data_IF_642105552267
#
_entry.id   IF_642105552267
#
_cell.length_a   1.000
_cell.length_b   1.000
_cell.length_c   1.000
_cell.angle_alpha   90.00
_cell.angle_beta   90.00
_cell.angle_gamma   90.00
#
_symmetry.space_group_name_H-M   'P 1'
#
loop_
_entity.id
_entity.type
_entity.pdbx_description
1 polymer ?
#
# COMPACT_ATOMS: atom_id res chain seq x y z
N UNK A 1 1.95 35.81 -24.48
CA UNK A 1 2.13 35.31 -22.56
C UNK A 1 0.11 35.30 -22.40
N UNK A 2 -0.51 35.88 -22.47
CA UNK A 2 -2.15 35.83 -22.54
C UNK A 2 -2.33 34.57 -23.05
N UNK A 3 -2.41 33.22 -23.68
CA UNK A 3 -3.06 32.45 -24.70
C UNK A 3 -2.80 31.01 -23.46
N UNK A 4 -1.18 31.10 -22.49
CA UNK A 4 -0.98 29.96 -21.63
C UNK A 4 -1.41 30.26 -20.63
N UNK A 5 -2.27 31.29 -19.92
CA UNK A 5 -3.06 32.01 -18.75
C UNK A 5 -4.34 31.61 -18.74
N UNK A 6 -4.72 31.44 -19.95
CA UNK A 6 -6.17 31.47 -20.27
C UNK A 6 -6.40 29.69 -19.94
N UNK A 7 -5.68 28.93 -21.26
CA UNK A 7 -5.59 26.98 -21.29
C UNK A 7 -5.24 27.57 -19.70
N UNK A 8 -4.55 27.55 -18.94
CA UNK A 8 -4.08 27.39 -17.67
C UNK A 8 -5.80 27.57 -16.83
N UNK A 9 -6.40 28.68 -16.60
CA UNK A 9 -7.66 28.89 -15.94
C UNK A 9 -8.80 27.71 -16.56
N UNK A 10 -9.02 27.70 -17.72
CA UNK A 10 -10.01 26.04 -18.20
C UNK A 10 -9.71 25.29 -17.61
N UNK A 11 -8.64 24.62 -17.42
CA UNK A 11 -7.95 23.44 -16.88
C UNK A 11 -8.28 23.20 -15.65
N UNK A 12 -7.84 24.53 -14.88
CA UNK A 12 -7.99 24.79 -13.30
C UNK A 12 -9.40 24.63 -13.22
N UNK A 13 -10.10 25.12 -13.55
CA UNK A 13 -11.82 25.16 -13.78
C UNK A 13 -12.45 23.78 -13.85
N UNK A 14 -12.50 23.15 -14.73
CA UNK A 14 -12.96 21.64 -15.19
C UNK A 14 -12.41 20.56 -14.72
N UNK A 15 -10.75 21.03 -13.90
CA UNK A 15 -10.33 20.01 -12.82
C UNK A 15 -11.03 20.26 -11.90
N UNK A 16 -11.49 21.65 -11.05
CA UNK A 16 -12.43 22.06 -9.79
C UNK A 16 -13.48 21.19 -10.09
N UNK A 17 -14.20 21.31 -10.97
CA UNK A 17 -15.88 20.67 -11.01
C UNK A 17 -15.56 19.12 -11.09
N UNK A 18 -14.52 18.30 -11.70
CA UNK A 18 -14.80 17.17 -11.72
C UNK A 18 -13.89 16.35 -10.18
N UNK A 19 -13.50 17.26 -9.95
CA UNK A 19 -12.85 16.51 -8.35
C UNK A 19 -13.57 17.36 -7.39
N UNK A 20 -14.97 18.14 -7.42
CA UNK A 20 -15.74 18.71 -6.56
C UNK A 20 -15.90 17.86 -5.39
N UNK A 21 -16.58 15.98 -5.42
CA UNK A 21 -16.94 15.48 -4.55
C UNK A 21 -15.87 14.50 -3.83
N UNK A 22 -14.56 14.54 -4.41
CA UNK A 22 -13.88 13.70 -3.82
C UNK A 22 -13.20 15.10 -2.32
N UNK A 23 -13.06 16.69 -3.02
CA UNK A 23 -12.84 17.93 -2.33
C UNK A 23 -13.72 17.33 -1.09
N UNK A 24 -15.18 17.85 -1.25
CA UNK A 24 -15.83 18.19 -0.22
C UNK A 24 -16.19 16.59 0.52
N UNK A 25 -15.80 15.67 0.20
CA UNK A 25 -16.23 14.35 0.90
C UNK A 25 -14.38 14.32 1.93
N UNK A 26 -13.47 14.92 1.58
CA UNK A 26 -12.35 15.18 1.93
C UNK A 26 -12.32 16.24 3.31
N UNK A 27 -13.08 17.52 2.61
CA UNK A 27 -13.67 18.69 3.58
C UNK A 27 -13.97 17.79 5.09
N UNK A 28 -15.67 16.95 4.69
CA UNK A 28 -16.37 16.10 5.64
C UNK A 28 -15.24 15.53 6.68
N UNK A 29 -14.30 15.28 6.20
CA UNK A 29 -13.64 14.42 7.40
C UNK A 29 -11.94 14.95 7.81
N UNK A 30 -12.41 16.08 7.62
CA UNK A 30 -11.34 17.30 8.35
C UNK A 30 -10.13 17.15 7.46
N UNK A 31 -10.07 16.86 6.57
CA UNK A 31 -9.08 16.34 5.38
C UNK A 31 -8.36 17.61 4.64
N UNK A 32 -7.48 17.46 3.51
CA UNK A 32 -6.79 19.18 3.37
C UNK A 32 -6.67 18.13 1.93
N UNK A 33 -7.34 18.62 0.83
CA UNK A 33 -7.25 17.90 -0.29
C UNK A 33 -6.28 19.18 -1.23
N UNK A 34 -5.64 18.48 -1.90
CA UNK A 34 -4.87 19.43 -2.99
C UNK A 34 -4.68 18.72 -4.44
N UNK A 35 -4.32 19.65 -5.36
CA UNK A 35 -4.26 19.08 -6.64
C UNK A 35 -2.75 18.80 -6.96
N UNK A 36 -2.19 17.62 -7.49
CA UNK A 36 -0.75 17.78 -8.12
C UNK A 36 -0.26 18.86 -8.43
N UNK A 37 0.81 19.09 -8.95
CA UNK A 37 1.30 19.63 -9.67
C UNK A 37 1.00 19.95 -11.27
N UNK A 38 1.21 18.69 -12.01
CA UNK A 38 0.75 18.66 -12.88
C UNK A 38 -0.79 18.83 -13.44
N UNK A 39 -1.66 19.11 -12.47
CA UNK A 39 -3.15 18.76 -12.51
C UNK A 39 -3.75 17.35 -13.29
N UNK A 40 -2.90 16.55 -13.01
CA UNK A 40 -3.93 15.25 -13.81
C UNK A 40 -3.82 14.20 -12.11
N UNK A 41 -3.48 14.35 -11.07
CA UNK A 41 -3.58 13.59 -9.94
C UNK A 41 -4.05 14.98 -8.94
N UNK A 42 -3.98 13.89 -7.73
CA UNK A 42 -4.58 14.72 -6.42
C UNK A 42 -3.89 13.74 -4.91
N UNK A 43 -4.12 14.74 -3.83
CA UNK A 43 -3.28 14.62 -2.74
C UNK A 43 -4.47 14.82 -1.50
N UNK A 44 -5.13 13.98 -0.47
CA UNK A 44 -5.86 14.21 0.37
C UNK A 44 -4.51 13.93 1.78
N UNK A 45 -4.70 14.74 2.83
CA UNK A 45 -3.99 14.56 4.41
C UNK A 45 -5.42 14.84 5.00
N UNK A 46 -5.14 13.34 6.11
CA UNK A 46 -6.32 13.17 7.00
C UNK A 46 -5.22 13.58 8.12
N UNK A 47 -4.94 14.26 8.80
CA UNK A 47 -4.08 14.32 9.86
C UNK A 47 -4.80 13.81 11.20
N UNK A 48 -5.63 13.86 11.72
CA UNK A 48 -6.69 13.52 12.52
C UNK A 48 -7.70 12.57 12.21
N UNK A 49 -7.40 11.71 11.21
CA UNK A 49 -8.28 10.44 10.81
C UNK A 49 -7.94 9.12 12.09
N UNK A 50 -9.20 8.04 12.10
CA UNK A 50 -9.40 7.05 13.09
C UNK A 50 -8.76 6.30 11.87
N UNK A 51 -8.05 5.31 12.34
CA UNK A 51 -7.35 4.80 13.40
C UNK A 51 -6.12 5.45 13.53
N UNK A 52 -5.55 6.51 12.77
CA UNK A 52 -4.50 7.23 12.35
C UNK A 52 -4.31 8.07 11.11
N UNK A 53 -3.61 8.86 11.53
CA UNK A 53 -2.95 9.61 10.27
C UNK A 53 -2.87 9.49 8.45
N UNK A 54 -4.34 9.23 8.19
CA UNK A 54 -4.38 9.12 6.26
C UNK A 54 -3.84 10.14 5.35
N UNK A 55 -2.75 9.56 4.84
CA UNK A 55 -2.77 9.99 3.48
C UNK A 55 -3.23 9.06 1.81
N UNK A 56 -3.95 9.95 1.52
CA UNK A 56 -4.15 9.44 -0.11
C UNK A 56 -3.82 9.93 -1.27
N UNK A 57 -3.50 9.56 -2.30
CA UNK A 57 -2.49 10.05 -3.26
C UNK A 57 -3.32 9.70 -4.33
N UNK A 58 -3.96 9.73 -5.88
CA UNK A 58 -3.68 9.22 -6.68
C UNK A 58 -3.03 10.15 -7.99
N UNK A 59 -2.41 9.29 -8.87
CA UNK A 59 -1.39 9.90 -10.02
C UNK A 59 -0.85 9.14 -10.61
N UNK A 60 0.39 9.15 -11.62
CA UNK A 60 0.99 8.40 -12.41
C UNK A 60 1.73 6.90 -11.15
N UNK A 61 1.52 5.78 -12.41
CA UNK A 61 2.19 4.96 -11.31
C UNK A 61 3.48 5.07 -10.79
N UNK A 62 3.83 4.40 -9.50
CA UNK A 62 5.27 4.32 -8.98
C UNK A 62 5.68 3.08 -9.03
N UNK A 63 4.99 2.27 -9.57
CA UNK A 63 5.31 0.59 -10.44
C UNK A 63 5.11 0.14 -11.58
N UNK A 64 5.93 -0.19 -11.56
CA UNK A 64 5.90 -1.35 -13.43
C UNK A 64 4.45 -2.04 -13.40
N UNK A 65 4.30 -2.88 -12.25
CA UNK A 65 3.11 -4.21 -12.45
C UNK A 65 1.80 -3.14 -12.30
N UNK A 66 1.65 -2.07 -12.58
CA UNK A 66 0.54 -0.79 -12.55
C UNK A 66 0.71 0.16 -13.49
N UNK A 67 -0.08 0.10 -14.54
CA UNK A 67 0.07 0.73 -15.97
C UNK A 67 -0.75 1.93 -16.02
N UNK A 68 -0.58 3.06 -16.17
CA UNK A 68 -1.30 4.22 -16.15
C UNK A 68 -1.08 5.17 -14.30
N UNK A 69 -2.25 4.90 -13.78
CA UNK A 69 -2.43 5.76 -12.82
C UNK A 69 -2.96 4.66 -11.50
N UNK A 70 -2.49 5.49 -9.95
CA UNK A 70 -2.35 4.35 -9.17
C UNK A 70 -3.48 5.06 -7.59
N UNK A 71 -3.92 4.59 -7.36
CA UNK A 71 -4.35 5.16 -6.13
C UNK A 71 -3.17 4.32 -4.99
N UNK A 72 -2.63 5.41 -3.52
CA UNK A 72 -1.95 5.39 -2.87
C UNK A 72 -2.46 5.51 -1.76
N UNK A 73 -2.52 4.61 -0.67
CA UNK A 73 -2.85 5.63 0.23
C UNK A 73 -1.83 4.42 1.72
N UNK A 74 -1.76 5.62 3.07
CA UNK A 74 -0.90 5.22 3.91
C UNK A 74 -1.39 6.14 5.17
N UNK A 75 -1.79 4.98 6.13
CA UNK A 75 -1.94 5.08 7.40
C UNK A 75 -0.68 4.82 8.33
N UNK A 76 -0.99 5.93 9.03
CA UNK A 76 0.43 6.36 10.04
C UNK A 76 -0.37 5.69 11.62
N UNK A 77 0.74 4.62 11.78
CA UNK A 77 -0.16 3.98 13.30
C UNK A 77 1.21 3.18 14.39
N UNK A 78 2.48 3.82 14.17
CA UNK A 78 3.39 3.34 15.15
C UNK A 78 3.58 2.24 15.33
N UNK A 79 2.77 0.99 14.35
CA UNK A 79 3.14 -0.36 14.83
C UNK A 79 4.60 -0.55 15.02
N UNK A 80 4.62 -1.86 15.64
CA UNK A 80 6.21 -2.64 16.18
C UNK A 80 6.80 -3.09 14.75
N UNK A 81 8.29 -2.67 14.50
CA UNK A 81 8.95 -3.43 13.60
C UNK A 81 8.79 -4.32 13.19
N UNK A 82 8.05 -5.30 13.64
CA UNK A 82 8.32 -6.85 13.11
C UNK A 82 7.32 -6.75 12.64
N UNK A 83 5.85 -6.63 12.94
CA UNK A 83 4.64 -6.21 11.83
C UNK A 83 4.93 -5.98 10.34
N UNK A 84 5.66 -7.10 9.98
CA UNK A 84 5.90 -6.99 8.21
C UNK A 84 4.89 -8.29 7.29
N UNK A 85 3.99 -7.81 7.20
CA UNK A 85 2.85 -8.72 6.44
C UNK A 85 2.48 -8.27 5.08
N UNK A 86 1.73 -8.66 3.96
CA UNK A 86 1.58 -8.30 3.29
C UNK A 86 0.06 -8.69 2.20
N UNK A 87 -0.81 -8.62 1.81
CA UNK A 87 -1.78 -9.40 1.55
C UNK A 87 -1.79 -8.52 -0.21
N UNK A 88 -2.00 -9.66 -1.39
CA UNK A 88 -1.87 -9.23 -2.58
C UNK A 88 -2.63 -9.97 -3.45
N UNK A 89 -3.48 -9.54 -4.57
CA UNK A 89 -4.11 -10.42 -4.95
C UNK A 89 -3.14 -10.99 -5.76
N UNK A 90 -4.05 -12.58 -5.90
CA UNK A 90 -3.19 -13.87 -6.24
C UNK A 90 -2.44 -14.04 -7.83
N UNK A 91 -2.84 -13.26 -8.64
CA UNK A 91 -2.82 -13.06 -10.16
C UNK A 91 -1.54 -12.08 -9.96
N UNK A 92 -1.49 -11.45 -9.63
CA UNK A 92 -0.41 -10.20 -9.36
C UNK A 92 0.85 -10.79 -8.66
N UNK A 93 0.50 -11.83 -7.30
CA UNK A 93 1.52 -12.37 -6.43
C UNK A 93 2.44 -13.59 -7.88
N UNK A 94 1.64 -14.36 -8.56
CA UNK A 94 2.01 -15.06 -9.41
C UNK A 94 3.04 -14.12 -10.64
N UNK A 95 2.47 -13.04 -10.55
CA UNK A 95 3.50 -12.54 -12.02
C UNK A 95 4.48 -11.77 -11.38
N UNK A 96 4.88 -11.23 -9.73
CA UNK A 96 6.00 -10.74 -9.38
C UNK A 96 6.63 -12.07 -8.81
N UNK A 97 6.34 -13.29 -8.27
CA UNK A 97 7.03 -14.59 -8.57
C UNK A 97 7.62 -14.96 -9.92
N UNK A 98 7.42 -14.66 -10.96
CA UNK A 98 8.01 -14.75 -12.34
C UNK A 98 8.78 -14.11 -12.52
N UNK A 99 8.66 -12.97 -12.33
CA UNK A 99 9.08 -11.81 -12.87
C UNK A 99 10.56 -12.08 -12.02
N UNK A 100 10.66 -12.18 -10.34
CA UNK A 100 11.13 -12.43 -9.95
C UNK A 100 12.88 -13.44 -10.10
N UNK A 101 11.69 -14.84 -10.84
CA UNK A 101 12.69 -16.09 -10.56
C UNK A 101 13.51 -15.83 -11.76
N UNK A 102 12.64 -14.96 -13.17
CA UNK A 102 13.14 -14.60 -14.26
C UNK A 102 14.45 -13.29 -14.04
N UNK A 103 14.26 -12.56 -13.23
CA UNK A 103 15.47 -12.00 -12.81
C UNK A 103 16.57 -12.70 -12.16
N UNK A 104 16.54 -12.99 -11.40
CA UNK A 104 17.40 -14.43 -10.61
C UNK A 104 18.14 -15.39 -11.79
N UNK A 105 17.34 -15.54 -12.66
CA UNK A 105 17.80 -16.73 -13.66
C UNK A 105 18.85 -15.92 -14.27
N UNK A 106 18.39 -14.42 -14.58
CA UNK A 106 19.12 -13.44 -15.95
C UNK A 106 20.26 -12.90 -15.22
N UNK A 107 20.42 -12.92 -13.72
CA UNK A 107 21.51 -11.84 -12.84
C UNK A 107 22.42 -12.88 -12.64
N UNK A 108 22.37 -14.41 -13.27
CA UNK A 108 23.53 -15.22 -13.53
C UNK A 108 24.88 -14.26 -14.43
N UNK A 109 24.03 -13.23 -15.00
CA UNK A 109 25.12 -11.93 -16.11
C UNK A 109 24.85 -10.74 -15.13
N UNK A 110 25.61 -10.31 -13.90
CA UNK A 110 26.42 -9.00 -13.89
C UNK A 110 24.85 -8.08 -13.23
N UNK A 111 25.19 -7.63 -11.78
CA UNK A 111 24.69 -6.35 -10.89
C UNK A 111 24.06 -7.04 -10.05
N UNK A 112 23.48 -7.03 -8.99
CA UNK A 112 22.81 -6.88 -7.61
C UNK A 112 21.92 -5.72 -8.09
N UNK A 113 20.83 -5.70 -8.15
CA UNK A 113 19.85 -4.52 -8.11
C UNK A 113 19.04 -3.76 -7.03
N UNK A 114 19.41 -2.51 -7.01
CA UNK A 114 19.06 -2.11 -5.52
C UNK A 114 17.41 -1.59 -5.92
N UNK A 115 17.09 -1.83 -7.21
CA UNK A 115 15.80 -1.02 -7.66
C UNK A 115 14.80 -2.50 -7.49
N UNK A 116 15.00 -3.26 -6.83
CA UNK A 116 13.49 -4.62 -7.26
C UNK A 116 12.59 -3.92 -5.69
N UNK A 117 11.41 -3.84 -6.30
CA UNK A 117 10.40 -3.44 -5.36
C UNK A 117 10.42 -4.33 -3.66
N UNK A 118 9.62 -3.37 -2.85
CA UNK A 118 9.52 -4.28 -1.56
C UNK A 118 8.84 -5.27 -1.69
N UNK A 119 7.70 -5.27 -2.59
CA UNK A 119 7.02 -6.70 -2.64
C UNK A 119 7.08 -7.57 -3.31
N UNK A 120 8.17 -7.49 -3.85
CA UNK A 120 8.75 -8.85 -4.68
C UNK A 120 9.83 -9.05 -3.69
N UNK A 121 10.25 -8.69 -2.98
CA UNK A 121 11.64 -8.78 -2.05
C UNK A 121 10.93 -9.75 -1.06
N UNK A 122 9.71 -9.43 -0.42
CA UNK A 122 9.45 -10.03 0.66
C UNK A 122 8.62 -11.52 0.08
N UNK A 123 8.40 -11.30 -1.31
CA UNK A 123 7.83 -12.87 -1.97
C UNK A 123 8.88 -14.10 -1.97
N UNK A 124 10.19 -13.54 -1.49
CA UNK A 124 11.69 -14.83 -1.82
C UNK A 124 11.37 -14.67 -0.01
N UNK A 125 11.89 -13.25 0.69
CA UNK A 125 12.19 -13.14 1.99
C UNK A 125 11.31 -14.57 3.02
N UNK A 126 10.24 -14.10 2.90
CA UNK A 126 8.94 -14.61 3.97
C UNK A 126 8.19 -15.45 3.46
N UNK A 127 7.83 -16.50 4.71
CA UNK A 127 6.87 -17.00 4.43
C UNK A 127 5.19 -16.85 3.91
N UNK A 128 4.92 -17.80 3.04
CA UNK A 128 3.36 -17.54 2.66
C UNK A 128 2.81 -18.09 3.32
N UNK A 129 1.52 -17.21 3.90
CA UNK A 129 0.24 -18.38 4.28
C UNK A 129 -0.13 -19.54 3.98
N UNK A 130 -0.40 -20.65 4.36
CA UNK A 130 -0.96 -21.75 4.18
C UNK A 130 -2.14 -21.96 3.85
N UNK A 131 -2.60 -21.38 4.80
CA UNK A 131 -4.19 -21.37 5.63
C UNK A 131 -5.18 -20.43 5.16
N UNK A 132 -6.28 -19.75 5.08
CA UNK A 132 -6.82 -18.85 4.80
C UNK A 132 -7.75 -19.16 5.19
N UNK A 133 -8.90 -19.22 6.06
CA UNK A 133 -10.07 -19.49 6.37
C UNK A 133 -11.48 -19.11 5.08
N UNK A 134 -11.11 -18.16 5.04
CA UNK A 134 -11.98 -17.73 3.97
C UNK A 134 -12.09 -18.42 2.85
N UNK A 135 -12.75 -19.20 2.32
CA UNK A 135 -12.54 -19.85 0.52
C UNK A 135 -12.16 -19.10 -0.39
N UNK A 136 -13.19 -17.59 -0.07
CA UNK A 136 -13.49 -16.77 -1.54
C UNK A 136 -12.05 -15.92 -1.19
N UNK A 137 -11.76 -15.03 -0.18
CA UNK A 137 -10.40 -14.55 0.30
C UNK A 137 -9.16 -15.67 -0.46
N UNK A 138 -9.33 -16.82 0.09
CA UNK A 138 -8.28 -17.76 -0.30
C UNK A 138 -8.15 -17.92 -1.63
N UNK A 139 -9.42 -17.71 -2.34
CA UNK A 139 -9.00 -17.63 -4.03
C UNK A 139 -8.53 -16.68 -4.66
N UNK A 140 -8.44 -15.21 -4.31
CA UNK A 140 -8.36 -14.37 -4.69
C UNK A 140 -7.29 -13.07 -4.00
N UNK A 141 -6.69 -13.53 -2.67
CA UNK A 141 -5.42 -13.39 -2.08
C UNK A 141 -4.71 -14.15 -1.84
N UNK A 142 -3.29 -13.73 -1.79
CA UNK A 142 -2.26 -14.50 -1.41
C UNK A 142 -1.92 -13.39 0.32
N UNK A 143 -1.12 -14.46 1.34
CA UNK A 143 -0.57 -13.62 2.33
C UNK A 143 0.83 -13.84 2.67
N UNK A 144 1.70 -13.47 3.15
CA UNK A 144 2.81 -13.32 3.54
C UNK A 144 3.28 -12.37 4.54
N UNK A 145 4.65 -12.92 5.53
CA UNK A 145 4.82 -12.05 6.67
C UNK A 145 5.78 -12.42 7.27
N UNK A 146 6.87 -11.52 8.08
CA UNK A 146 8.44 -12.47 9.17
C UNK A 146 8.02 -13.23 9.52
N UNK A 147 6.41 -13.32 9.76
CA UNK A 147 5.67 -14.45 10.98
C UNK A 147 4.59 -14.91 10.30
N UNK A 148 4.51 -15.59 9.42
CA UNK A 148 3.19 -16.13 8.75
C UNK A 148 2.04 -16.49 10.11
N UNK A 149 2.08 -16.33 10.78
CA UNK A 149 1.06 -17.07 12.19
C UNK A 149 0.50 -15.32 12.33
N UNK A 150 1.42 -14.20 12.26
CA UNK A 150 0.83 -13.21 12.29
C UNK A 150 0.09 -12.58 11.35
N UNK A 151 0.58 -12.56 9.95
CA UNK A 151 -0.08 -12.43 8.66
C UNK A 151 -1.34 -13.33 8.55
N UNK A 152 -1.62 -14.55 9.09
CA UNK A 152 -2.52 -15.14 8.95
C UNK A 152 -3.70 -14.72 10.02
N UNK A 153 -3.39 -14.37 11.36
CA UNK A 153 -4.09 -13.55 11.97
C UNK A 153 -4.75 -12.45 11.70
N UNK A 154 -3.62 -11.49 10.72
CA UNK A 154 -4.42 -10.18 10.21
C UNK A 154 -5.67 -10.23 9.58
N UNK A 155 -5.50 -11.58 8.88
CA UNK A 155 -6.60 -11.64 7.58
C UNK A 155 -7.61 -12.22 8.08
N UNK A 156 -8.08 -12.42 9.27
CA UNK A 156 -9.05 -13.32 9.96
C UNK A 156 -10.25 -11.51 10.53
N UNK A 157 -11.38 -12.24 10.96
CA UNK A 157 -12.31 -11.10 11.37
C UNK A 157 -12.64 -10.24 10.14
N UNK A 158 -12.94 -9.03 10.78
CA UNK A 158 -13.37 -8.15 9.98
C UNK A 158 -12.96 -7.76 8.45
N UNK A 159 -11.41 -8.07 8.29
CA UNK A 159 -10.23 -7.76 7.10
C UNK A 159 -10.73 -8.90 6.29
N UNK A 160 -11.10 -10.06 6.63
CA UNK A 160 -11.29 -11.22 5.61
C UNK A 160 -12.68 -10.61 4.90
N UNK A 161 -13.99 -10.06 5.85
CA UNK A 161 -15.14 -10.18 5.12
C UNK A 161 -14.84 -9.14 3.75
N UNK A 162 -14.74 -7.88 4.49
CA UNK A 162 -14.55 -6.67 4.02
C UNK A 162 -13.69 -7.09 2.71
N UNK A 163 -12.67 -8.13 3.11
CA UNK A 163 -11.47 -8.25 1.36
C UNK A 163 -12.56 -9.11 0.71
N UNK A 164 -13.33 -10.24 0.87
CA UNK A 164 -14.46 -10.92 0.34
C UNK A 164 -15.19 -10.35 -0.49
N UNK A 165 -15.93 -9.44 0.19
CA UNK A 165 -16.95 -8.36 -0.51
C UNK A 165 -16.16 -7.23 -1.76
N UNK A 166 -14.76 -7.01 -1.12
CA UNK A 166 -14.11 -6.23 -2.36
C UNK A 166 -14.04 -7.22 -3.50
N UNK A 167 -13.43 -8.20 -2.78
CA UNK A 167 -13.20 -9.19 -4.08
C UNK A 167 -14.17 -9.23 -5.26
N UNK A 168 -15.33 -9.11 -5.29
CA UNK A 168 -16.75 -8.95 -6.27
C UNK A 168 -16.69 -7.77 -7.10
N UNK A 169 -16.48 -6.80 -6.64
CA UNK A 169 -16.72 -5.30 -7.37
C UNK A 169 -15.25 -4.33 -7.49
N UNK A 170 -14.67 -4.36 -6.21
CA UNK A 170 -14.13 -2.85 -6.15
C UNK A 170 -12.65 -3.64 -6.63
N UNK A 171 -12.09 -4.87 -6.26
CA UNK A 171 -11.13 -5.32 -7.00
C UNK A 171 -10.82 -7.09 -7.93
N UNK A 172 -11.69 -6.57 -9.33
CA UNK A 172 -12.00 -7.53 -10.04
C UNK A 172 -10.67 -8.45 -10.64
N UNK A 173 -10.88 -9.51 -11.41
CA UNK A 173 -9.57 -10.17 -11.35
C UNK A 173 -8.44 -9.77 -12.17
N UNK A 174 -7.56 -10.10 -12.27
CA UNK A 174 -5.78 -9.54 -12.36
C UNK A 174 -6.09 -7.96 -11.74
N UNK A 175 -7.04 -7.63 -11.08
CA UNK A 175 -6.89 -6.05 -11.05
C UNK A 175 -5.40 -6.03 -10.14
N UNK A 176 -4.28 -4.99 -10.11
CA UNK A 176 -3.29 -5.24 -9.14
C UNK A 176 -3.45 -4.44 -7.50
N UNK A 177 -3.86 -5.51 -6.28
CA UNK A 177 -3.69 -4.63 -5.04
C UNK A 177 -2.53 -5.43 -4.47
N UNK A 178 -2.07 -4.17 -3.54
CA UNK A 178 -1.35 -4.46 -2.41
C UNK A 178 -1.52 -3.80 -0.89
N UNK A 179 -2.12 -4.75 0.05
CA UNK A 179 -2.02 -3.87 1.21
C UNK A 179 -0.48 -4.57 2.32
N UNK A 180 -0.11 -3.39 3.17
CA UNK A 180 1.18 -4.16 3.51
C UNK A 180 1.38 -3.47 4.94
N UNK A 181 1.49 -3.73 6.04
CA UNK A 181 2.16 -3.06 7.31
C UNK A 181 3.93 -3.07 7.23
N UNK A 182 4.27 -2.01 7.25
CA UNK A 182 5.54 -1.70 6.57
C UNK A 182 6.17 -0.12 7.64
N UNK A 183 7.27 -0.59 8.72
CA UNK A 183 7.96 0.33 9.06
C UNK A 183 6.91 1.64 9.58
N UNK A 184 5.72 0.34 11.04
CA UNK A 184 4.86 1.46 11.15
C UNK A 184 3.78 1.66 10.89
N UNK A 185 3.51 1.65 9.90
CA UNK A 185 2.57 2.04 8.60
C UNK A 185 1.76 0.93 7.86
N UNK A 186 0.42 1.09 7.71
CA UNK A 186 0.03 0.61 6.49
C UNK A 186 -0.40 1.09 5.39
N UNK A 187 -0.08 0.50 4.63
CA UNK A 187 -0.19 0.98 2.94
C UNK A 187 -1.03 0.25 2.20
N UNK A 188 -1.93 1.00 1.07
CA UNK A 188 -2.89 -0.01 0.29
C UNK A 188 -2.32 0.45 -1.44
N UNK A 189 -2.13 -0.23 -2.02
CA UNK A 189 -1.75 -0.04 -3.43
C UNK A 189 -2.36 -0.64 -4.39
N UNK A 190 -3.26 0.62 -5.28
CA UNK A 190 -3.94 -0.41 -6.56
C UNK A 190 -3.66 0.48 -7.35
N UNK A 191 -4.37 -0.69 -8.55
CA UNK A 191 -4.18 0.35 -10.25
C UNK A 191 -5.95 1.21 -10.23
N UNK A 192 -5.94 2.28 -10.20
CA UNK A 192 -7.23 3.20 -10.20
C UNK A 192 -7.12 4.08 -11.78
N UNK A 193 -7.93 3.81 -12.38
CA UNK A 193 -7.77 4.69 -14.21
C UNK A 193 -8.74 5.45 -14.17
N UNK A 194 -9.61 5.97 -13.11
CA UNK A 194 -10.81 6.66 -12.95
C UNK A 194 -11.19 6.63 -11.34
N UNK A 195 -10.47 7.54 -10.88
CA UNK A 195 -10.53 8.08 -9.01
C UNK A 195 -12.03 8.47 -9.42
N UNK A 196 -13.35 7.63 -8.48
CA UNK A 196 -14.65 7.87 -8.50
C UNK A 196 -14.66 8.17 -6.71
N UNK A 197 -15.65 8.70 -6.31
CA UNK A 197 -15.71 9.19 -4.88
C UNK A 197 -15.99 7.18 -4.44
N UNK A 198 -16.96 6.74 -4.78
CA UNK A 198 -17.53 5.76 -4.15
C UNK A 198 -16.49 4.53 -3.90
N UNK A 199 -15.45 4.13 -5.42
CA UNK A 199 -14.33 3.34 -4.86
C UNK A 199 -13.28 4.07 -4.31
N UNK A 200 -12.68 5.16 -3.83
CA UNK A 200 -12.05 5.27 -3.05
C UNK A 200 -12.22 5.35 -1.43
N UNK A 201 -13.98 5.82 -1.08
CA UNK A 201 -14.51 5.53 0.25
C UNK A 201 -14.36 3.49 0.35
N UNK A 202 -15.00 3.05 -0.33
CA UNK A 202 -14.53 1.79 -0.30
C UNK A 202 -13.16 1.00 -0.10
N UNK A 203 -11.77 1.52 -0.68
CA UNK A 203 -10.96 1.36 -0.53
C UNK A 203 -10.37 1.92 0.92
N UNK A 204 -11.06 3.31 1.35
CA UNK A 204 -10.40 3.60 2.45
C UNK A 204 -11.21 2.56 3.75
N UNK A 205 -12.30 1.83 3.88
CA UNK A 205 -12.98 1.57 4.67
C UNK A 205 -11.91 -0.05 4.86
N UNK A 206 -11.15 -0.85 3.30
CA UNK A 206 -10.77 -1.55 3.32
C UNK A 206 -9.17 -1.63 4.23
N UNK A 207 -8.48 -0.37 3.83
CA UNK A 207 -7.37 0.17 4.90
C UNK A 207 -7.71 0.38 5.89
N UNK A 208 -9.01 1.28 6.52
CA UNK A 208 -9.29 1.47 7.99
C UNK A 208 -9.57 0.02 8.81
N UNK A 209 -10.13 -0.92 8.08
CA UNK A 209 -10.23 -2.48 8.74
C UNK A 209 -8.93 -2.83 8.96
N UNK A 210 -8.02 -3.13 7.81
CA UNK A 210 -6.93 -3.60 7.67
C UNK A 210 -5.73 -2.99 8.95
N UNK A 211 -5.82 -1.40 9.05
CA UNK A 211 -4.97 -0.94 9.88
C UNK A 211 -6.14 -1.19 11.80
N UNK A 212 -7.19 -1.51 11.73
CA UNK A 212 -7.66 -1.96 13.17
C UNK A 212 -7.25 -3.56 13.45
N UNK A 213 -7.30 -4.11 12.68
CA UNK A 213 -6.81 -5.81 12.95
C UNK A 213 -5.19 -5.44 12.65
N UNK A 214 -4.38 -4.75 12.43
CA UNK A 214 -3.10 -4.18 12.81
C UNK A 214 -2.58 -3.96 14.12
N UNK A 215 -3.80 -2.89 14.58
CA UNK A 215 -3.37 -2.58 15.71
C UNK A 215 -4.07 -3.68 16.59
N UNK A 216 -4.73 -4.65 16.78
CA UNK A 216 -5.14 -5.47 17.22
C UNK A 216 -4.39 -6.28 17.68
N UNK A 217 -3.52 -6.81 16.85
CA UNK A 217 -1.81 -7.92 16.57
C UNK A 217 -0.82 -7.25 17.42
N UNK A 218 -0.88 -6.08 16.88
CA UNK A 218 0.45 -4.69 17.53
C UNK A 218 -0.37 -4.93 19.07
N UNK A 219 -1.03 -4.68 19.77
CA UNK A 219 -1.53 -4.62 21.18
C UNK A 219 -0.84 -5.96 22.03
N UNK A 220 -1.41 -7.58 21.42
CA UNK A 220 -0.86 -8.51 21.88
C UNK A 220 0.24 -8.78 22.06
N UNK A 221 1.88 -8.11 20.98
CA UNK A 221 2.56 -8.35 20.54
C UNK A 221 3.28 -7.37 22.12
N UNK A 222 2.67 -6.07 21.87
CA UNK A 222 3.42 -5.77 23.29
C UNK A 222 2.87 -6.01 24.47
N UNK A 223 1.51 -7.15 24.65
CA UNK A 223 1.84 -7.55 26.25
C UNK A 223 2.65 -9.23 26.31
N UNK A 224 2.66 -9.77 24.96
CA UNK A 224 3.55 -11.05 24.94
C UNK A 224 5.41 -10.98 25.15
N UNK A 225 5.79 -9.69 25.46
CA UNK A 225 7.40 -9.37 25.42
C UNK A 225 7.95 -10.29 23.83
N UNK A 226 9.19 -9.87 24.03
CA UNK A 226 9.87 -10.00 22.78
C UNK A 226 9.64 -11.51 22.41
N UNK A 227 8.87 -11.41 21.20
CA UNK A 227 8.52 -13.19 20.44
C UNK A 227 10.80 -13.05 19.88
N UNK A 228 10.82 -14.35 20.43
CA UNK A 228 11.94 -14.99 19.51
C UNK A 228 12.35 -15.09 18.11
N UNK A 229 11.98 -13.33 17.39
CA UNK A 229 12.31 -13.41 15.80
C UNK A 229 13.96 -13.88 15.21
N UNK A 230 13.89 -15.18 14.97
CA UNK A 230 14.54 -15.79 14.03
C UNK A 230 15.14 -14.52 12.72
N UNK A 231 15.41 -13.48 12.94
CA UNK A 231 15.40 -12.65 12.06
C UNK A 231 17.29 -12.85 12.18
N UNK A 232 17.78 -13.44 11.13
CA UNK A 232 18.87 -12.85 10.32
C UNK A 232 19.67 -11.58 10.56
N UNK A 233 20.55 -11.10 11.24
CA UNK A 233 21.21 -9.82 10.90
C UNK A 233 21.85 -10.07 9.26
N UNK A 234 21.03 -9.87 8.28
CA UNK A 234 22.01 -9.24 7.10
C UNK A 234 20.86 -8.04 6.46
N UNK A 235 21.69 -7.05 6.44
CA UNK A 235 21.03 -5.59 5.50
C UNK A 235 20.51 -5.20 6.89
N UNK A 236 21.45 -4.32 7.45
CA UNK A 236 21.45 -3.27 7.64
C UNK A 236 22.30 -1.82 6.52
N UNK A 237 21.49 -1.33 6.38
CA UNK A 237 22.09 -0.48 5.10
C UNK A 237 23.05 0.35 6.19
N UNK A 238 24.59 0.39 6.30
CA UNK A 238 24.79 1.82 6.85
C UNK A 238 24.78 2.92 6.31
N UNK A 239 24.07 3.96 6.57
CA UNK A 239 23.95 5.36 5.66
C UNK A 239 25.91 5.46 6.40
N UNK A 240 26.58 6.55 5.19
CA UNK A 240 27.78 6.97 5.32
C UNK A 240 27.95 8.15 6.25
N UNK A 241 28.79 7.98 7.43
CA UNK A 241 28.62 8.87 8.35
C UNK A 241 29.26 10.17 7.02
N UNK A 242 28.56 11.35 7.78
CA UNK A 242 29.40 12.43 6.91
C UNK A 242 30.15 13.44 7.49
N UNK A 243 31.48 13.35 7.34
CA UNK A 243 32.73 13.59 7.26
C UNK A 243 32.80 14.90 7.36
N UNK A 244 32.46 15.53 8.31
CA UNK A 244 32.79 17.23 8.92
C UNK A 244 34.00 17.55 8.62
N UNK A 245 34.30 18.61 7.49
CA UNK A 245 35.74 19.05 7.60
C UNK A 245 36.02 19.75 8.61
N UNK A 246 36.92 19.46 9.07
CA UNK A 246 37.86 20.44 10.52
C UNK A 246 38.53 21.85 10.10
N UNK A 247 38.19 22.97 9.96
CA UNK A 247 38.80 23.90 9.90
C UNK A 247 38.81 25.09 11.12
#
# INVERSE_FOLDING_TARGET
MFLKQVKHWFIARANAARWRPIHDWAESRQGQFRLAKDGRGFLIEQPKAMPGSLRIEWGASQRAYIEGTELRMRCELRLHSDLQMMILCRQLMEVLERTVFEAYTDTLKTRVDTDTPEEMRWLVMFPKVTTISSKLVRQRFGALGVNKTLAADWLEGELSEILAQASQDLLPEGHPFVLMTMRGNVYLRTAMTEPTLPKIQALVRVLESACREALRINGKLSERGPWPTTTSVAWHSSTPDEDVPQN
#
